data_IF_748423746157
#
_entry.id   IF_748423746157
#
_cell.length_a   1.000
_cell.length_b   1.000
_cell.length_c   1.000
_cell.angle_alpha   90.00
_cell.angle_beta   90.00
_cell.angle_gamma   90.00
#
_symmetry.space_group_name_H-M   'P 1'
#
loop_
_entity.id
_entity.type
_entity.pdbx_description
1 polymer ?
#
# COMPACT_ATOMS: atom_id res chain seq x y z
N UNK A 1 11.56 16.37 -57.24
CA UNK A 1 10.80 17.42 -56.50
C UNK A 1 11.08 17.18 -54.94
N UNK A 2 12.05 17.45 -54.44
CA UNK A 2 12.65 17.23 -52.98
C UNK A 2 12.14 18.27 -52.47
N UNK A 3 11.20 17.68 -50.99
CA UNK A 3 12.08 18.82 -49.83
C UNK A 3 12.57 18.01 -49.33
N UNK A 4 13.75 18.33 -48.50
CA UNK A 4 14.44 17.79 -47.04
C UNK A 4 14.14 18.38 -46.41
N UNK A 5 13.64 18.14 -45.29
CA UNK A 5 13.29 18.29 -43.66
C UNK A 5 14.58 18.82 -42.92
N UNK A 6 15.09 19.78 -43.15
CA UNK A 6 16.11 19.90 -42.11
C UNK A 6 15.48 20.15 -40.60
N UNK A 7 16.21 18.96 -39.73
CA UNK A 7 15.53 18.97 -38.59
C UNK A 7 16.65 19.89 -37.90
N UNK A 8 16.11 20.86 -36.93
CA UNK A 8 17.19 21.78 -36.10
C UNK A 8 17.52 21.44 -35.32
N UNK A 9 18.99 21.16 -35.07
CA UNK A 9 20.03 20.76 -33.99
C UNK A 9 19.60 21.83 -32.61
N UNK A 10 19.00 22.84 -32.92
CA UNK A 10 18.43 23.65 -31.61
C UNK A 10 17.20 22.83 -30.44
N UNK A 11 16.46 22.49 -31.26
CA UNK A 11 15.23 22.14 -30.79
C UNK A 11 15.47 20.61 -29.67
N UNK A 12 16.74 20.23 -30.35
CA UNK A 12 17.00 18.77 -29.36
C UNK A 12 17.96 18.78 -28.25
N UNK A 13 18.61 20.37 -28.34
CA UNK A 13 19.39 20.86 -27.29
C UNK A 13 18.41 21.79 -26.24
N UNK A 14 17.92 22.14 -26.23
CA UNK A 14 16.58 22.68 -25.86
C UNK A 14 15.58 21.66 -25.11
N UNK A 15 15.49 20.51 -25.65
CA UNK A 15 14.84 19.71 -25.10
C UNK A 15 15.64 19.10 -23.74
N UNK A 16 16.70 18.77 -23.88
CA UNK A 16 18.05 18.48 -23.12
C UNK A 16 18.21 19.51 -22.17
N UNK A 17 17.78 20.72 -22.41
CA UNK A 17 18.41 21.96 -21.38
C UNK A 17 16.82 21.89 -20.24
N UNK A 18 15.80 21.62 -20.74
CA UNK A 18 14.90 21.14 -20.15
C UNK A 18 14.33 19.99 -19.74
N UNK A 19 15.05 19.01 -19.91
CA UNK A 19 14.96 17.53 -19.34
C UNK A 19 16.15 17.07 -18.12
N UNK A 20 17.07 17.97 -18.12
CA UNK A 20 18.24 18.43 -17.50
C UNK A 20 17.78 18.49 -15.88
N UNK A 21 16.50 17.58 -15.49
CA UNK A 21 16.23 17.44 -13.97
C UNK A 21 17.64 17.73 -13.11
N UNK A 22 18.04 19.04 -12.43
CA UNK A 22 19.31 19.11 -11.37
C UNK A 22 18.11 17.43 -10.30
N UNK A 23 19.24 16.92 -10.65
CA UNK A 23 19.04 15.35 -9.48
C UNK A 23 19.23 15.95 -8.10
N UNK A 24 17.83 16.41 -7.76
CA UNK A 24 17.89 16.53 -5.90
C UNK A 24 18.30 15.67 -5.19
N UNK A 25 20.11 15.29 -5.03
CA UNK A 25 19.98 14.51 -3.78
C UNK A 25 19.73 14.96 -2.75
N UNK A 26 18.92 14.19 -2.38
CA UNK A 26 18.50 14.77 -0.85
C UNK A 26 19.62 15.69 -0.12
N UNK A 27 20.79 14.60 -0.41
CA UNK A 27 21.94 15.21 0.19
C UNK A 27 22.92 16.43 -0.90
N UNK A 28 22.30 17.04 -1.28
CA UNK A 28 22.86 18.13 -2.03
C UNK A 28 23.41 19.70 -1.04
N UNK A 29 24.68 19.92 -1.18
CA UNK A 29 24.88 20.91 -0.36
C UNK A 29 24.07 22.29 0.07
N UNK A 30 23.24 22.63 -0.65
CA UNK A 30 22.34 23.55 -0.57
C UNK A 30 21.11 22.82 0.66
N UNK A 31 20.59 21.58 0.48
CA UNK A 31 20.03 20.90 0.93
C UNK A 31 20.68 20.54 2.90
N UNK A 32 22.11 20.11 2.75
CA UNK A 32 22.57 20.23 4.30
C UNK A 32 22.60 21.38 5.21
N UNK A 33 21.93 22.31 4.80
CA UNK A 33 21.54 23.99 5.24
C UNK A 33 20.29 23.46 6.16
N UNK A 34 19.51 22.62 5.33
CA UNK A 34 17.98 22.87 6.38
C UNK A 34 18.41 21.31 7.25
N UNK A 35 19.56 21.28 7.73
CA UNK A 35 19.79 19.75 8.79
C UNK A 35 18.82 18.49 8.16
N UNK A 36 19.13 17.48 9.39
CA UNK A 36 18.12 16.15 8.55
C UNK A 36 16.32 16.45 9.08
N UNK A 37 15.32 17.56 8.40
CA UNK A 37 14.54 17.60 8.40
C UNK A 37 13.47 17.32 7.46
N UNK A 38 12.51 16.04 7.72
CA UNK A 38 11.55 15.66 6.66
C UNK A 38 9.93 15.82 6.83
N UNK A 39 9.36 16.51 6.34
CA UNK A 39 7.99 16.57 5.86
C UNK A 39 7.36 15.31 5.77
N UNK A 40 6.43 14.73 6.57
CA UNK A 40 5.73 13.38 6.22
C UNK A 40 4.16 13.69 6.17
N UNK A 41 3.86 13.08 5.31
CA UNK A 41 2.30 13.39 4.79
C UNK A 41 1.93 12.22 4.71
N UNK A 42 0.67 11.89 5.53
CA UNK A 42 0.39 10.74 5.57
C UNK A 42 -0.86 10.73 6.18
N UNK A 43 -1.78 9.20 6.19
CA UNK A 43 -2.93 9.27 6.93
C UNK A 43 -2.55 8.77 8.51
N UNK A 44 -2.64 9.49 9.48
CA UNK A 44 -1.83 9.45 10.71
C UNK A 44 -3.27 8.87 12.09
N UNK A 45 -4.73 8.41 11.04
CA UNK A 45 -5.62 7.58 12.25
C UNK A 45 -5.54 6.22 12.59
N UNK A 46 -5.57 5.96 13.69
CA UNK A 46 -5.48 4.77 14.40
C UNK A 46 -7.32 3.84 13.85
N UNK A 47 -7.75 3.93 13.24
CA UNK A 47 -8.84 3.38 13.02
C UNK A 47 -8.67 2.27 12.11
N UNK A 48 -7.87 1.95 11.38
CA UNK A 48 -7.40 0.92 10.62
C UNK A 48 -6.38 0.53 11.03
N UNK A 49 -5.80 -1.34 11.19
CA UNK A 49 -4.87 -1.05 12.25
C UNK A 49 -3.61 -1.27 10.96
N UNK A 50 -4.00 -1.26 9.62
CA UNK A 50 -3.01 -1.57 8.73
C UNK A 50 -2.73 0.52 8.56
N UNK A 51 -3.07 1.66 8.70
CA UNK A 51 -3.09 2.68 8.41
C UNK A 51 -2.26 3.34 9.69
N UNK A 52 -2.48 2.59 10.76
CA UNK A 52 -1.74 2.82 11.99
C UNK A 52 -0.26 2.58 11.90
N UNK A 53 0.35 1.51 10.84
CA UNK A 53 1.77 0.99 11.07
C UNK A 53 2.32 1.28 9.81
N UNK A 54 1.71 1.76 8.66
CA UNK A 54 2.43 2.27 7.60
C UNK A 54 3.24 3.40 7.98
N UNK A 55 3.06 4.87 8.51
CA UNK A 55 3.71 5.89 8.72
C UNK A 55 4.73 5.41 9.40
N UNK A 56 4.56 4.85 10.36
CA UNK A 56 5.90 4.12 11.18
C UNK A 56 6.84 4.01 10.47
N UNK A 57 6.39 2.53 10.14
CA UNK A 57 7.31 2.05 9.39
C UNK A 57 8.06 2.57 7.85
N UNK A 58 7.48 3.74 7.21
CA UNK A 58 7.97 4.39 6.43
C UNK A 58 9.60 5.23 7.00
N UNK A 59 8.93 5.69 7.82
CA UNK A 59 9.85 6.58 8.49
C UNK A 59 11.20 6.19 9.13
N UNK A 60 10.85 4.47 9.54
CA UNK A 60 11.80 3.78 9.98
C UNK A 60 12.97 3.16 9.01
N UNK A 61 12.15 3.06 7.69
CA UNK A 61 13.03 3.00 6.63
C UNK A 61 14.03 3.82 6.37
N UNK A 62 13.68 4.74 6.20
CA UNK A 62 14.35 6.41 5.92
C UNK A 62 15.02 6.43 6.53
N UNK A 63 14.84 6.48 7.97
CA UNK A 63 15.81 6.51 8.85
C UNK A 63 17.09 5.07 8.75
N UNK A 64 16.43 4.51 8.89
CA UNK A 64 17.70 3.49 8.08
C UNK A 64 18.38 3.05 6.97
N UNK A 65 17.76 4.17 6.30
CA UNK A 65 18.24 4.05 4.50
C UNK A 65 19.10 5.69 4.68
N UNK A 66 18.80 6.68 4.99
CA UNK A 66 19.16 7.60 4.88
C UNK A 66 19.91 8.82 5.79
N UNK A 67 19.82 7.63 6.85
CA UNK A 67 20.15 7.96 8.63
C UNK A 67 19.18 8.74 9.36
N UNK A 68 19.10 8.93 10.56
CA UNK A 68 17.91 9.58 11.32
C UNK A 68 17.31 10.97 11.26
N UNK A 69 16.41 11.27 10.78
CA UNK A 69 15.42 12.41 10.82
C UNK A 69 14.39 12.97 11.52
N UNK A 70 14.52 14.22 11.96
CA UNK A 70 13.49 14.84 12.67
C UNK A 70 12.43 15.09 11.66
N UNK A 71 11.43 14.30 12.35
CA UNK A 71 9.82 14.14 11.75
C UNK A 71 9.04 15.29 11.98
N UNK A 72 8.48 15.96 10.75
CA UNK A 72 7.00 16.80 11.31
C UNK A 72 5.89 16.15 10.25
N UNK A 73 5.52 15.60 10.69
CA UNK A 73 4.05 14.97 10.60
C UNK A 73 2.66 15.81 10.60
N UNK A 74 2.23 15.63 9.28
CA UNK A 74 1.17 16.37 8.49
C UNK A 74 0.16 15.23 8.20
N UNK A 75 -1.71 15.61 8.32
CA UNK A 75 -2.49 14.43 8.34
C UNK A 75 -2.64 15.09 6.68
N UNK A 76 -2.50 13.73 6.07
CA UNK A 76 -2.94 14.43 4.49
C UNK A 76 -3.74 15.14 4.12
N UNK A 77 -5.33 14.56 5.07
CA UNK A 77 -6.83 15.13 4.91
C UNK A 77 -6.60 16.54 5.13
N UNK A 78 -5.58 17.30 5.42
CA UNK A 78 -6.03 18.61 6.28
C UNK A 78 -5.46 18.94 5.00
N UNK A 79 -6.30 20.58 5.20
CA UNK A 79 -6.09 21.37 4.08
C UNK A 79 -4.60 22.06 3.71
N UNK A 80 -3.91 22.20 3.28
CA UNK A 80 -2.77 22.54 2.75
C UNK A 80 -3.24 23.94 1.95
N UNK A 81 -2.58 24.82 3.08
CA UNK A 81 -2.65 26.34 2.90
C UNK A 81 -1.29 27.14 2.42
N UNK A 82 -1.21 28.35 2.19
CA UNK A 82 -0.08 29.08 2.43
C UNK A 82 1.11 28.86 3.49
N UNK A 83 0.19 29.10 4.55
CA UNK A 83 1.41 29.09 6.19
C UNK A 83 1.45 27.29 5.96
N UNK A 84 1.27 26.58 5.42
CA UNK A 84 1.36 24.65 5.40
C UNK A 84 2.49 24.87 4.27
N UNK A 85 2.48 25.59 3.00
CA UNK A 85 3.09 25.46 2.29
C UNK A 85 4.76 26.12 2.52
N UNK A 86 4.86 27.49 3.46
CA UNK A 86 5.90 28.08 4.01
C UNK A 86 6.73 27.26 4.81
N UNK A 87 5.49 26.50 5.46
CA UNK A 87 6.40 25.39 6.90
C UNK A 87 7.18 24.31 6.00
N UNK A 88 6.40 24.09 5.05
CA UNK A 88 7.30 22.87 3.85
C UNK A 88 8.32 23.31 3.25
N UNK A 89 8.24 24.39 3.19
CA UNK A 89 9.47 24.92 2.34
C UNK A 89 10.40 25.05 3.30
N UNK A 90 10.37 25.09 4.60
CA UNK A 90 11.93 25.01 5.87
C UNK A 90 12.27 24.05 5.83
N UNK A 91 12.03 22.80 5.24
CA UNK A 91 12.16 21.45 5.13
C UNK A 91 13.04 20.98 4.22
N UNK A 92 13.50 20.05 4.56
CA UNK A 92 14.52 19.43 3.53
C UNK A 92 13.76 18.94 2.23
N UNK A 93 12.92 18.10 2.36
CA UNK A 93 11.78 17.30 1.58
C UNK A 93 10.58 17.35 1.80
N UNK A 94 9.42 16.76 1.02
CA UNK A 94 8.16 16.64 1.45
C UNK A 94 8.13 15.19 0.95
N UNK A 95 7.60 14.19 1.73
CA UNK A 95 7.63 12.75 1.60
C UNK A 95 5.59 12.17 1.85
N UNK A 96 5.35 12.62 0.75
CA UNK A 96 3.95 11.91 0.85
C UNK A 96 3.37 10.51 0.70
N UNK A 97 3.48 9.38 1.72
CA UNK A 97 3.59 7.82 1.11
C UNK A 97 2.90 7.07 2.19
N UNK A 98 3.01 5.73 1.81
CA UNK A 98 2.72 4.88 2.57
C UNK A 98 1.31 3.95 2.43
N UNK A 99 0.57 5.01 2.18
CA UNK A 99 -0.65 4.37 2.46
C UNK A 99 -1.61 4.20 0.76
N UNK A 100 -2.83 3.93 1.09
CA UNK A 100 -3.64 3.64 -0.26
C UNK A 100 -3.64 5.14 -0.19
N UNK A 101 -3.46 6.05 -1.33
CA UNK A 101 -3.82 7.62 -0.67
C UNK A 101 -4.92 8.12 -2.10
N UNK A 102 -4.65 7.64 -3.16
CA UNK A 102 -5.75 7.67 -4.40
C UNK A 102 -7.00 7.25 -4.01
N UNK A 103 -7.87 7.71 -3.36
CA UNK A 103 -8.92 7.46 -2.95
C UNK A 103 -10.33 8.37 -3.79
N UNK A 104 -10.94 8.39 -4.27
CA UNK A 104 -11.88 9.67 -4.95
C UNK A 104 -12.89 9.75 -3.68
N UNK A 105 -13.44 9.03 -2.74
CA UNK A 105 -14.60 9.02 -1.69
C UNK A 105 -14.08 9.48 -0.36
N UNK A 106 -12.57 9.34 0.03
CA UNK A 106 -12.29 9.37 1.29
C UNK A 106 -11.58 10.89 0.93
N UNK A 107 -12.06 11.80 2.46
CA UNK A 107 -11.73 13.30 1.99
C UNK A 107 -11.86 14.20 0.74
N UNK A 108 -12.96 13.44 0.47
CA UNK A 108 -13.70 14.50 -0.94
C UNK A 108 -13.14 15.85 -0.64
N UNK A 109 -12.46 16.63 -1.83
CA UNK A 109 -12.34 17.83 -2.20
C UNK A 109 -12.43 18.28 -3.10
N UNK A 110 -12.58 19.20 -3.75
CA UNK A 110 -12.35 19.79 -5.52
C UNK A 110 -10.75 20.61 -5.67
N UNK A 111 -9.80 20.21 -4.38
CA UNK A 111 -8.82 20.93 -4.59
C UNK A 111 -7.89 20.25 -5.58
N UNK A 112 -7.56 18.66 -4.96
CA UNK A 112 -7.07 17.95 -5.95
C UNK A 112 -7.83 16.69 -6.11
N UNK A 113 -9.22 16.83 -6.47
CA UNK A 113 -9.76 15.53 -6.40
C UNK A 113 -9.43 14.10 -5.64
N UNK A 114 -8.67 13.99 -4.45
CA UNK A 114 -8.45 13.21 -3.99
C UNK A 114 -7.79 13.08 -2.99
N UNK A 115 -7.43 12.82 -1.54
CA UNK A 115 -7.38 12.91 0.18
C UNK A 115 -6.38 13.72 0.02
N UNK A 116 -5.68 14.17 -0.62
CA UNK A 116 -4.81 15.34 -0.03
C UNK A 116 -5.50 16.81 -0.71
N UNK A 117 -5.83 17.54 0.68
CA UNK A 117 -6.52 18.86 0.43
C UNK A 117 -5.35 19.89 -0.13
N UNK A 118 -5.13 19.79 -0.75
CA UNK A 118 -4.14 20.93 -1.96
C UNK A 118 -4.75 21.45 -2.95
N UNK A 119 -4.52 22.69 -3.77
CA UNK A 119 -5.36 23.49 -4.69
C UNK A 119 -3.65 23.31 -5.44
N UNK A 120 -4.05 23.52 -6.82
CA UNK A 120 -2.92 23.80 -7.58
C UNK A 120 -1.85 24.70 -7.40
N UNK A 121 -2.43 25.60 -6.90
CA UNK A 121 -1.52 26.82 -6.56
C UNK A 121 -0.49 26.87 -5.62
N UNK A 122 -1.10 26.38 -3.98
CA UNK A 122 -0.27 25.83 -3.44
C UNK A 122 0.44 24.75 -3.64
N UNK A 123 0.24 23.42 -4.29
CA UNK A 123 1.25 22.85 -4.81
C UNK A 123 2.41 23.35 -5.45
N UNK A 124 1.61 24.55 -6.67
CA UNK A 124 2.97 24.93 -7.52
C UNK A 124 3.95 25.47 -6.37
N UNK A 125 3.85 25.79 -5.46
CA UNK A 125 4.35 26.93 -4.29
C UNK A 125 5.11 26.04 -3.78
N UNK A 126 5.28 24.72 -3.39
CA UNK A 126 6.27 23.40 -3.24
C UNK A 126 7.29 23.70 -3.67
N UNK A 127 8.72 23.90 -2.83
CA UNK A 127 9.67 24.09 -3.63
C UNK A 127 10.67 22.95 -3.24
N UNK A 128 10.50 22.47 -2.01
CA UNK A 128 11.36 21.53 -1.43
C UNK A 128 10.80 20.08 -2.62
N UNK A 129 11.82 19.19 -2.49
CA UNK A 129 11.69 17.68 -3.41
C UNK A 129 10.48 17.23 -2.72
N UNK A 130 9.63 16.90 -3.74
CA UNK A 130 8.32 15.69 -3.38
C UNK A 130 8.99 14.23 -3.94
N UNK A 131 8.22 13.72 -2.42
CA UNK A 131 9.03 12.24 -2.83
C UNK A 131 7.62 11.56 -2.78
N UNK A 132 6.80 10.63 -4.12
CA UNK A 132 5.84 10.37 -3.40
C UNK A 132 6.54 8.37 -3.14
N UNK A 133 6.31 8.10 -2.22
CA UNK A 133 7.00 6.62 -1.53
C UNK A 133 5.65 5.79 -1.08
N UNK A 134 5.74 4.33 -1.72
CA UNK A 134 4.44 3.42 -2.13
C UNK A 134 3.34 4.28 -2.03
N UNK A 135 3.13 4.69 -2.59
CA UNK A 135 1.46 5.21 -2.75
C UNK A 135 0.51 4.74 -3.69
N UNK A 136 -0.62 3.59 -3.01
CA UNK A 136 -1.33 3.01 -3.48
C UNK A 136 -2.68 3.66 -4.49
N UNK A 137 -3.50 3.02 -5.59
CA UNK A 137 -4.35 3.60 -6.21
C UNK A 137 -5.36 2.24 -5.68
N UNK A 138 -6.70 2.95 -5.14
CA UNK A 138 -7.39 2.55 -4.31
C UNK A 138 -8.96 2.33 -5.43
N UNK A 139 -9.46 2.64 -6.30
CA UNK A 139 -10.25 2.48 -7.04
C UNK A 139 -10.83 0.80 -6.44
N UNK A 140 -12.24 0.92 -6.51
CA UNK A 140 -13.10 -0.15 -6.40
C UNK A 140 -13.13 -0.25 -7.83
N UNK A 141 -14.06 -1.69 -7.67
CA UNK A 141 -14.46 -2.60 -9.28
C UNK A 141 -16.15 -1.36 -9.83
N UNK A 142 -16.26 -1.41 -10.43
CA UNK A 142 -17.04 -0.42 -11.05
C UNK A 142 -17.66 0.73 -10.21
N UNK A 143 -16.48 1.32 -9.90
CA UNK A 143 -17.02 2.60 -8.93
C UNK A 143 -16.62 3.89 -10.04
N UNK A 144 -17.18 4.72 -9.76
CA UNK A 144 -16.85 5.84 -10.59
C UNK A 144 -15.49 6.33 -10.56
N UNK A 145 -15.27 7.11 -11.82
CA UNK A 145 -13.44 7.16 -12.28
C UNK A 145 -13.89 9.05 -11.48
N UNK A 146 -12.29 8.89 -11.39
CA UNK A 146 -12.20 10.97 -10.49
C UNK A 146 -12.35 12.13 -11.32
N UNK A 147 -12.90 12.68 -10.45
CA UNK A 147 -13.13 14.24 -10.94
C UNK A 147 -11.75 14.46 -11.96
N UNK A 148 -12.32 15.26 -12.77
CA UNK A 148 -10.72 15.93 -13.84
C UNK A 148 -10.27 16.65 -13.39
N UNK A 149 -10.50 17.31 -12.16
CA UNK A 149 -9.33 17.92 -11.30
C UNK A 149 -8.05 16.96 -10.97
N UNK A 150 -8.45 15.42 -10.45
CA UNK A 150 -6.94 14.78 -10.32
C UNK A 150 -6.29 14.27 -11.19
N UNK A 151 -6.52 14.51 -12.41
CA UNK A 151 -5.51 14.33 -13.62
C UNK A 151 -4.62 15.09 -13.89
N UNK A 152 -5.43 16.12 -13.46
CA UNK A 152 -4.48 17.72 -13.79
C UNK A 152 -3.34 18.34 -12.45
N UNK A 153 -4.41 17.57 -11.13
CA UNK A 153 -3.12 17.76 -10.03
C UNK A 153 -2.22 16.90 -9.85
N UNK A 154 -2.58 15.62 -10.74
CA UNK A 154 -1.32 13.97 -10.77
C UNK A 154 -0.61 14.41 -11.55
N UNK A 155 -1.28 15.31 -13.13
CA UNK A 155 0.60 15.64 -13.38
C UNK A 155 0.97 16.51 -13.38
N UNK A 156 0.60 17.65 -12.41
CA UNK A 156 1.50 19.09 -11.82
C UNK A 156 2.06 17.94 -10.67
N UNK A 157 1.87 17.16 -9.93
CA UNK A 157 2.96 17.16 -8.98
C UNK A 157 3.42 15.51 -9.20
N UNK A 158 3.08 14.91 -10.46
CA UNK A 158 4.56 14.55 -10.93
C UNK A 158 5.29 14.86 -11.50
N UNK A 159 4.92 15.96 -12.13
CA UNK A 159 6.23 16.57 -13.08
C UNK A 159 6.97 17.28 -11.87
N UNK A 160 6.79 18.26 -10.98
CA UNK A 160 7.74 18.02 -9.81
C UNK A 160 8.14 17.28 -8.40
N UNK A 161 7.40 16.33 -9.02
CA UNK A 161 8.00 14.96 -7.95
C UNK A 161 9.82 14.45 -8.42
N UNK A 162 10.39 14.38 -7.28
CA UNK A 162 11.27 14.22 -7.85
C UNK A 162 11.78 12.17 -8.07
N UNK A 163 10.80 11.53 -7.12
CA UNK A 163 10.20 10.10 -6.95
C UNK A 163 9.03 10.04 -6.79
N UNK A 164 8.50 9.06 -7.82
CA UNK A 164 7.32 8.77 -7.54
C UNK A 164 7.21 7.43 -7.62
N UNK A 165 7.46 6.70 -6.49
CA UNK A 165 6.99 5.66 -5.90
C UNK A 165 5.23 5.04 -5.78
N UNK A 166 4.93 3.91 -6.95
CA UNK A 166 4.01 3.18 -6.82
C UNK A 166 3.83 1.74 -5.99
N UNK A 167 2.92 1.77 -5.24
CA UNK A 167 3.30 0.56 -4.29
C UNK A 167 2.80 -1.42 -5.15
N UNK A 168 2.05 -0.81 -6.47
CA UNK A 168 1.67 -1.81 -7.44
C UNK A 168 1.85 -1.71 -8.66
N UNK A 169 2.21 -2.89 -9.67
CA UNK A 169 2.91 -2.84 -10.85
C UNK A 169 1.02 -2.80 -11.58
N UNK A 170 0.16 -3.19 -10.84
CA UNK A 170 -1.37 -2.95 -11.13
C UNK A 170 -2.00 -1.50 -10.77
N UNK A 171 -0.97 -0.91 -9.77
CA UNK A 171 -1.63 0.73 -10.11
C UNK A 171 -1.00 1.66 -10.61
N UNK A 172 0.24 1.25 -11.09
CA UNK A 172 0.88 1.98 -12.19
C UNK A 172 0.06 1.96 -13.71
N UNK A 173 0.09 0.70 -14.08
CA UNK A 173 -1.07 0.34 -15.19
C UNK A 173 -2.08 1.77 -14.75
N UNK A 174 -2.51 1.71 -13.83
CA UNK A 174 -3.81 2.36 -13.40
C UNK A 174 -3.73 4.01 -13.63
N UNK A 175 -2.71 4.27 -12.91
CA UNK A 175 -2.33 5.55 -13.25
C UNK A 175 -1.68 6.39 -14.23
N UNK A 176 -1.42 5.50 -15.15
CA UNK A 176 -0.63 6.08 -16.53
C UNK A 176 -2.10 6.44 -16.93
N UNK A 177 -3.14 6.00 -16.82
CA UNK A 177 -4.25 6.55 -17.66
C UNK A 177 -4.97 8.14 -17.41
N UNK A 178 -4.26 8.77 -16.43
CA UNK A 178 -4.59 10.23 -16.26
C UNK A 178 -3.69 10.94 -16.42
N UNK A 179 -2.37 10.19 -16.71
CA UNK A 179 -0.77 11.06 -17.10
C UNK A 179 -0.99 11.00 -18.77
N UNK A 180 -0.26 11.99 -19.29
CA UNK A 180 0.40 11.97 -20.54
C UNK A 180 1.64 11.15 -20.83
N UNK A 181 2.03 10.32 -21.67
CA UNK A 181 2.77 9.29 -22.03
C UNK A 181 4.35 9.18 -21.50
N UNK A 182 4.80 10.67 -21.76
CA UNK A 182 6.00 11.50 -21.40
C UNK A 182 5.62 11.12 -19.87
N UNK A 183 5.20 11.11 -18.90
CA UNK A 183 5.25 10.86 -17.35
C UNK A 183 5.24 9.62 -17.19
N UNK A 184 5.08 9.08 -18.00
CA UNK A 184 4.68 7.04 -17.92
C UNK A 184 5.87 6.87 -17.38
N UNK A 185 7.40 7.16 -17.53
CA UNK A 185 8.75 6.85 -17.47
C UNK A 185 8.69 7.41 -15.74
N UNK A 186 8.31 8.27 -15.75
CA UNK A 186 8.79 8.87 -13.91
C UNK A 186 8.10 7.75 -12.96
N UNK A 187 6.87 7.05 -13.40
CA UNK A 187 6.10 6.33 -12.48
C UNK A 187 7.18 4.79 -11.98
N UNK A 188 7.54 4.75 -10.63
CA UNK A 188 8.48 3.51 -10.67
C UNK A 188 7.84 2.83 -9.14
N UNK A 189 7.88 1.06 -9.53
CA UNK A 189 7.25 -0.10 -8.38
C UNK A 189 8.07 0.27 -6.64
N UNK A 190 7.29 0.70 -6.32
CA UNK A 190 8.09 1.09 -4.74
C UNK A 190 7.11 0.32 -4.14
N UNK A 191 7.73 -1.23 -3.47
CA UNK A 191 6.40 -1.82 -2.20
C UNK A 191 6.64 -1.05 -1.14
N UNK A 192 4.72 -1.34 -0.98
CA UNK A 192 4.67 -0.74 0.74
C UNK A 192 5.63 -1.81 1.62
N UNK A 193 6.39 -0.47 2.78
CA UNK A 193 7.06 -0.70 3.48
C UNK A 193 6.94 -2.27 4.68
N UNK A 194 5.55 -2.08 4.82
CA UNK A 194 5.13 -3.46 5.52
C UNK A 194 5.42 -5.02 4.77
N UNK A 195 5.54 -4.71 3.40
CA UNK A 195 5.85 -6.08 2.95
C UNK A 195 7.52 -6.39 3.40
N UNK A 196 7.93 -5.49 3.95
CA UNK A 196 9.68 -5.18 4.51
C UNK A 196 9.98 -5.44 5.68
N UNK A 197 9.04 -5.78 6.75
CA UNK A 197 8.97 -5.79 8.02
C UNK A 197 10.43 -6.78 8.62
N UNK A 198 10.67 -8.18 8.57
CA UNK A 198 11.30 -8.96 8.97
C UNK A 198 12.52 -8.29 8.51
N UNK A 199 12.67 -7.25 7.07
CA UNK A 199 14.21 -6.84 6.87
C UNK A 199 14.37 -5.50 7.47
N UNK A 200 13.23 -4.86 8.18
CA UNK A 200 13.19 -3.61 9.03
C UNK A 200 13.94 -3.67 10.39
N UNK A 201 12.58 -4.84 11.06
CA UNK A 201 12.93 -5.04 12.55
C UNK A 201 13.57 -6.67 12.44
N UNK A 202 13.99 -7.12 11.61
CA UNK A 202 14.89 -8.74 12.11
C UNK A 202 13.76 -9.37 12.13
N UNK A 203 14.16 -10.98 12.02
CA UNK A 203 13.50 -11.94 12.05
C UNK A 203 12.96 -12.27 13.10
N UNK A 204 10.99 -12.08 13.07
CA UNK A 204 10.48 -12.50 14.63
C UNK A 204 10.53 -14.23 14.37
N UNK A 205 11.11 -14.66 15.18
CA UNK A 205 10.78 -16.20 15.21
C UNK A 205 9.72 -16.56 15.63
N UNK A 206 8.81 -17.21 15.13
CA UNK A 206 7.77 -18.15 15.92
C UNK A 206 8.29 -18.57 16.90
N UNK A 207 8.42 -19.11 18.64
CA UNK A 207 8.64 -20.10 19.48
C UNK A 207 7.67 -21.36 18.43
N UNK A 208 8.41 -22.20 19.04
CA UNK A 208 7.67 -23.73 18.67
C UNK A 208 6.81 -24.39 19.55
N UNK A 209 6.69 -23.53 20.97
CA UNK A 209 6.41 -23.14 21.84
C UNK A 209 4.53 -22.79 21.55
N UNK A 210 4.78 -22.37 20.83
CA UNK A 210 3.35 -21.02 20.53
C UNK A 210 2.46 -21.99 19.58
N UNK A 211 1.51 -21.95 20.41
CA UNK A 211 0.05 -22.63 19.50
C UNK A 211 -0.09 -22.48 18.22
N UNK A 212 -0.45 -23.37 17.42
CA UNK A 212 -0.70 -23.19 16.00
C UNK A 212 -1.95 -22.96 15.74
N UNK A 213 -2.26 -21.80 15.18
CA UNK A 213 -3.51 -20.74 14.49
C UNK A 213 -2.79 -20.08 13.30
N UNK A 214 -4.24 -19.54 12.53
CA UNK A 214 -4.43 -19.42 11.41
C UNK A 214 -5.04 -17.72 11.69
N UNK A 215 -4.79 -16.60 11.75
CA UNK A 215 -5.50 -15.46 11.36
C UNK A 215 -6.34 -15.17 10.30
N UNK A 216 -7.13 -15.05 10.39
CA UNK A 216 -8.70 -14.45 9.59
C UNK A 216 -9.14 -13.02 9.61
N UNK A 217 -9.46 -12.29 8.00
CA UNK A 217 -9.54 -10.95 8.15
C UNK A 217 -10.69 -10.75 7.31
N UNK A 218 -11.97 -10.52 7.95
CA UNK A 218 -12.69 -10.18 6.36
C UNK A 218 -13.15 -8.30 6.36
N UNK A 219 -13.48 -8.02 5.16
CA UNK A 219 -13.00 -6.70 5.33
C UNK A 219 -14.42 -5.85 4.68
N UNK A 220 -14.89 -4.81 5.61
CA UNK A 220 -16.06 -4.27 5.56
C UNK A 220 -16.09 -3.04 4.82
N UNK A 221 -14.89 -2.28 4.80
CA UNK A 221 -15.00 -1.09 4.01
C UNK A 221 -15.30 -1.10 2.81
N UNK A 222 -16.50 -0.29 2.24
CA UNK A 222 -17.27 0.30 1.31
C UNK A 222 -17.88 -1.24 0.56
N UNK A 223 -18.54 -1.82 1.41
CA UNK A 223 -18.77 -3.36 1.33
C UNK A 223 -20.13 -3.52 0.58
N UNK A 224 -20.57 -2.63 -0.29
CA UNK A 224 -21.35 -2.73 -1.70
C UNK A 224 -20.42 -2.84 -3.00
N UNK A 225 -18.95 -2.07 -2.61
CA UNK A 225 -18.01 -2.75 -3.88
C UNK A 225 -17.68 -3.81 -3.90
N UNK A 226 -17.20 -4.41 -2.51
CA UNK A 226 -16.79 -5.70 -2.22
C UNK A 226 -17.17 -7.23 -2.59
N UNK A 227 -18.65 -6.51 -1.91
CA UNK A 227 -19.28 -7.96 -1.90
C UNK A 227 -21.08 -7.72 -3.49
N UNK A 228 -21.03 -6.79 -4.26
CA UNK A 228 -21.85 -6.53 -5.13
C UNK A 228 -23.49 -7.26 -4.96
N UNK A 229 -23.83 -7.64 -5.11
CA UNK A 229 -25.36 -8.35 -4.96
C UNK A 229 -25.08 -9.69 -4.50
N UNK A 230 -25.88 -10.67 -3.79
CA UNK A 230 -25.75 -11.53 -3.20
C UNK A 230 -24.51 -11.52 -1.87
N UNK A 231 -24.08 -10.33 -1.34
CA UNK A 231 -23.51 -10.29 -0.40
C UNK A 231 -23.90 -11.38 0.92
N UNK A 232 -25.22 -11.85 1.18
CA UNK A 232 -25.15 -12.89 2.31
C UNK A 232 -24.74 -13.98 1.87
N UNK A 233 -24.86 -14.13 0.66
CA UNK A 233 -24.61 -15.86 0.06
C UNK A 233 -23.20 -15.91 0.28
N UNK A 234 -22.55 -14.90 -0.34
CA UNK A 234 -20.93 -15.09 -0.25
C UNK A 234 -20.32 -14.88 0.60
N UNK A 235 -20.80 -13.87 1.90
CA UNK A 235 -20.50 -13.96 3.40
C UNK A 235 -20.77 -15.70 4.07
N UNK A 236 -22.30 -16.17 3.62
CA UNK A 236 -22.55 -17.33 4.06
C UNK A 236 -21.43 -18.62 3.29
N UNK A 237 -20.72 -18.69 2.36
CA UNK A 237 -20.34 -19.22 1.16
C UNK A 237 -18.54 -19.40 2.49
N UNK A 238 -18.59 -18.11 2.71
CA UNK A 238 -17.16 -17.89 3.65
C UNK A 238 -16.49 -18.56 4.55
N UNK A 239 -18.28 -18.46 5.63
CA UNK A 239 -18.20 -18.39 6.68
C UNK A 239 -18.06 -20.47 7.17
N UNK A 240 -18.80 -20.96 5.85
CA UNK A 240 -19.19 -22.76 5.61
C UNK A 240 -17.89 -22.79 5.21
N UNK A 241 -16.54 -22.54 4.48
CA UNK A 241 -15.78 -22.93 4.36
C UNK A 241 -14.72 -22.36 5.97
N UNK A 242 -14.89 -21.57 6.51
CA UNK A 242 -13.96 -21.14 8.16
C UNK A 242 -14.83 -22.34 8.67
N UNK A 243 -15.79 -22.63 8.96
CA UNK A 243 -16.03 -24.37 9.90
C UNK A 243 -15.26 -24.96 9.48
N UNK A 244 -15.16 -25.27 7.98
CA UNK A 244 -14.28 -26.74 7.66
C UNK A 244 -12.62 -26.19 8.07
N UNK A 245 -12.33 -24.99 8.05
CA UNK A 245 -10.96 -24.69 8.91
C UNK A 245 -10.79 -24.80 10.07
N UNK A 246 -11.56 -24.11 10.68
CA UNK A 246 -11.61 -24.54 12.40
C UNK A 246 -11.87 -25.92 12.77
N UNK A 247 -11.97 -26.77 11.95
CA UNK A 247 -11.80 -28.42 12.16
C UNK A 247 -10.42 -28.60 11.98
N UNK A 248 -9.26 -27.76 11.30
CA UNK A 248 -8.28 -28.47 10.91
C UNK A 248 -6.98 -27.27 12.46
N UNK A 249 -7.74 -26.36 12.58
CA UNK A 249 -6.56 -25.52 12.82
C UNK A 249 -7.43 -24.29 13.93
N UNK A 250 -7.05 -23.96 14.93
CA UNK A 250 -7.70 -22.79 15.59
C UNK A 250 -7.17 -21.76 14.59
N UNK A 251 -8.51 -20.47 14.92
CA UNK A 251 -8.85 -19.44 13.77
C UNK A 251 -8.89 -18.45 14.70
N UNK A 252 -8.14 -17.41 14.48
CA UNK A 252 -8.14 -15.62 15.62
C UNK A 252 -8.43 -15.05 14.33
N UNK A 253 -9.70 -14.19 14.79
CA UNK A 253 -10.40 -13.47 13.94
C UNK A 253 -9.67 -12.04 14.29
N UNK A 254 -8.70 -11.36 13.26
CA UNK A 254 -8.31 -10.65 13.29
C UNK A 254 -9.25 -9.09 12.55
N UNK A 255 -9.92 -8.34 13.30
CA UNK A 255 -10.57 -7.21 13.35
C UNK A 255 -9.69 -5.79 12.92
N UNK A 256 -9.46 -5.22 11.95
CA UNK A 256 -8.76 -3.92 11.62
C UNK A 256 -9.61 -2.56 11.49
N UNK A 257 -10.44 -3.08 11.17
CA UNK A 257 -11.88 -2.29 11.60
C UNK A 257 -12.96 -2.73 12.41
N UNK A 258 -13.53 -1.44 13.03
CA UNK A 258 -15.09 -1.92 13.75
C UNK A 258 -16.17 -2.79 13.26
N UNK A 259 -16.16 -2.48 11.76
CA UNK A 259 -17.17 -2.92 10.50
C UNK A 259 -16.57 -4.22 10.54
N UNK A 260 -15.42 -4.42 10.52
CA UNK A 260 -14.92 -6.04 10.39
C UNK A 260 -15.72 -6.97 11.17
N UNK A 261 -15.99 -6.65 12.30
CA UNK A 261 -17.00 -7.74 13.04
C UNK A 261 -18.83 -8.02 12.28
N UNK A 262 -18.80 -7.15 11.86
CA UNK A 262 -20.32 -7.88 10.88
C UNK A 262 -19.97 -9.12 10.35
N UNK A 263 -18.65 -9.57 10.29
CA UNK A 263 -18.51 -10.89 10.02
C UNK A 263 -18.69 -12.04 10.76
N UNK A 264 -19.23 -11.85 12.11
CA UNK A 264 -19.04 -12.66 13.04
C UNK A 264 -20.25 -13.37 12.67
N UNK A 265 -21.56 -12.59 13.07
CA UNK A 265 -22.84 -13.68 13.23
C UNK A 265 -23.05 -14.70 11.96
N UNK A 266 -22.17 -14.15 11.18
CA UNK A 266 -21.76 -15.67 9.81
C UNK A 266 -21.30 -16.75 10.25
N UNK A 267 -19.80 -16.32 11.27
CA UNK A 267 -19.23 -17.10 11.70
C UNK A 267 -19.82 -18.03 13.24
N UNK A 268 -20.86 -17.61 13.60
CA UNK A 268 -21.94 -17.97 14.66
C UNK A 268 -22.87 -19.01 13.90
N UNK A 269 -23.11 -18.08 13.24
CA UNK A 269 -24.64 -19.17 12.84
C UNK A 269 -23.74 -20.49 11.55
N UNK A 270 -22.63 -20.22 11.22
CA UNK A 270 -21.81 -21.38 10.66
C UNK A 270 -21.67 -22.21 11.82
N UNK A 271 -21.49 -21.88 13.18
CA UNK A 271 -21.23 -22.87 14.25
C UNK A 271 -19.45 -22.91 14.46
N UNK A 272 -18.81 -21.83 13.75
CA UNK A 272 -16.84 -21.76 13.59
C UNK A 272 -16.55 -21.22 15.25
N UNK A 273 -15.90 -21.94 15.22
CA UNK A 273 -14.64 -22.15 16.82
C UNK A 273 -13.96 -20.75 16.28
N UNK A 274 -14.14 -19.26 16.80
CA UNK A 274 -12.73 -18.09 16.34
C UNK A 274 -12.54 -17.96 17.75
N UNK A 275 -11.59 -16.96 17.88
CA UNK A 275 -11.13 -16.03 19.19
C UNK A 275 -11.04 -14.52 18.28
N UNK A 276 -11.61 -13.84 18.80
CA UNK A 276 -11.89 -12.47 18.17
C UNK A 276 -10.38 -11.62 18.92
N UNK A 277 -9.58 -11.01 17.76
CA UNK A 277 -8.63 -10.05 17.96
C UNK A 277 -8.87 -8.64 17.38
N UNK A 278 -9.05 -7.58 18.12
CA UNK A 278 -9.38 -6.20 17.67
C UNK A 278 -7.46 -5.57 17.74
N UNK A 279 -7.61 -5.46 16.48
CA UNK A 279 -6.08 -4.81 15.56
C UNK A 279 -6.39 -3.19 15.75
N UNK A 280 -7.50 -2.68 15.43
CA UNK A 280 -8.27 -1.05 15.36
C UNK A 280 -7.85 -0.64 17.22
N UNK A 281 -7.59 0.28 16.34
CA UNK A 281 -6.90 1.87 18.07
C UNK A 281 -5.63 1.08 18.50
N UNK A 282 -5.01 -0.21 18.49
CA UNK A 282 -4.40 -0.59 18.58
C UNK A 282 -2.77 0.29 18.33
N UNK A 283 -1.96 0.12 19.49
CA UNK A 283 -0.16 0.72 18.96
C UNK A 283 0.20 -0.07 17.48
N UNK A 284 1.13 0.86 16.79
CA UNK A 284 1.52 -0.19 15.62
C UNK A 284 2.66 -1.59 16.04
N UNK A 285 3.19 -1.31 17.10
CA UNK A 285 3.36 -2.57 17.78
C UNK A 285 2.91 -3.78 17.70
N UNK A 286 2.18 -3.87 18.41
CA UNK A 286 0.90 -4.32 18.22
C UNK A 286 0.61 -5.39 17.18
N UNK A 287 0.06 -4.35 16.52
CA UNK A 287 -0.73 -4.94 14.73
C UNK A 287 0.61 -5.76 14.44
N UNK A 288 1.79 -5.15 14.50
CA UNK A 288 2.63 -5.92 13.98
C UNK A 288 3.15 -7.53 14.26
N UNK A 289 3.26 -6.94 15.94
CA UNK A 289 3.64 -8.14 16.36
C UNK A 289 2.89 -9.62 16.19
N UNK A 290 1.18 -9.03 16.57
CA UNK A 290 0.03 -9.69 16.33
C UNK A 290 -0.01 -10.56 14.92
N UNK A 291 0.34 -10.47 13.69
CA UNK A 291 0.82 -11.02 12.44
C UNK A 291 2.04 -11.78 12.45
N UNK A 292 2.90 -11.34 13.08
CA UNK A 292 4.18 -12.35 13.16
C UNK A 292 4.18 -14.01 13.86
N UNK A 293 2.64 -14.13 14.90
CA UNK A 293 2.48 -15.14 15.51
C UNK A 293 1.82 -16.57 14.47
N UNK A 294 0.75 -16.08 13.81
CA UNK A 294 0.20 -17.07 12.89
C UNK A 294 1.14 -18.15 11.99
N UNK A 295 0.85 -19.16 11.91
CA UNK A 295 1.17 -20.24 11.37
C UNK A 295 1.25 -19.35 9.70
N UNK A 296 0.08 -18.34 9.48
CA UNK A 296 -0.66 -18.58 7.94
C UNK A 296 -1.99 -17.43 8.16
N UNK A 297 -1.95 -16.45 7.00
CA UNK A 297 -2.80 -15.43 7.40
C UNK A 297 -3.90 -15.60 6.19
N UNK A 298 -4.98 -15.82 6.34
CA UNK A 298 -6.44 -15.55 5.38
C UNK A 298 -6.53 -14.15 5.85
N UNK A 299 -6.52 -12.98 4.52
CA UNK A 299 -7.30 -11.76 4.33
C UNK A 299 -8.03 -11.52 2.93
N UNK A 300 -8.81 -10.29 3.86
CA UNK A 300 -9.57 -9.61 2.86
C UNK A 300 -9.12 -8.01 2.80
N UNK A 301 -8.21 -7.71 3.17
CA UNK A 301 -7.37 -6.50 3.27
C UNK A 301 -6.10 -6.33 3.10
N UNK A 302 -5.88 -4.82 2.02
CA UNK A 302 -4.34 -4.93 1.62
C UNK A 302 -3.11 -5.09 2.63
N UNK A 303 -3.74 -4.91 3.96
CA UNK A 303 -2.31 -4.54 5.01
C UNK A 303 -2.60 -6.23 5.83
N UNK A 304 -3.96 -6.88 5.86
CA UNK A 304 -3.82 -8.16 6.13
C UNK A 304 -3.52 -9.13 5.64
N UNK A 305 -2.61 -8.90 4.14
CA UNK A 305 -1.87 -9.95 3.36
C UNK A 305 -0.26 -8.99 3.61
N UNK A 306 -0.65 -8.11 3.33
CA UNK A 306 0.93 -7.58 3.22
C UNK A 306 2.24 -7.60 4.50
N UNK A 307 1.05 -7.06 6.02
CA UNK A 307 1.78 -7.24 7.46
C UNK A 307 2.19 -8.83 7.47
N UNK A 308 1.37 -9.72 7.27
CA UNK A 308 1.93 -10.99 7.52
C UNK A 308 2.74 -11.30 6.21
N UNK A 309 3.12 -10.83 5.44
CA UNK A 309 3.67 -11.32 4.10
C UNK A 309 5.70 -10.99 4.46
N UNK A 310 5.08 -9.71 5.28
CA UNK A 310 6.48 -8.72 5.85
C UNK A 310 6.88 -9.96 6.66
N UNK A 311 5.93 -10.53 8.06
CA UNK A 311 6.62 -11.16 9.05
C UNK A 311 6.79 -12.43 8.59
N UNK A 312 7.44 -12.72 7.20
CA UNK A 312 7.49 -14.02 6.16
C UNK A 312 6.25 -15.03 6.62
N UNK A 313 5.69 -14.80 6.69
CA UNK A 313 4.03 -15.73 6.83
C UNK A 313 2.98 -16.08 5.70
N UNK A 314 3.05 -17.22 5.40
CA UNK A 314 2.38 -17.49 4.13
C UNK A 314 1.17 -16.64 4.22
N UNK A 315 0.59 -16.65 2.85
CA UNK A 315 -0.89 -15.43 2.66
C UNK A 315 -1.59 -16.70 1.89
N UNK A 316 -3.17 -16.17 2.08
CA UNK A 316 -4.49 -16.45 1.13
C UNK A 316 -5.32 -14.77 1.53
N UNK A 317 -5.16 -15.04 0.01
CA UNK A 317 -6.27 -13.80 0.08
C UNK A 317 -7.35 -13.75 -0.83
N UNK A 318 -8.36 -13.46 0.33
CA UNK A 318 -9.48 -13.61 -0.82
C UNK A 318 -9.63 -12.07 -1.55
N UNK A 319 -9.90 -12.52 -2.35
CA UNK A 319 -10.03 -11.07 -3.45
C UNK A 319 -11.15 -10.18 -3.82
N UNK A 320 -11.74 -9.41 -3.14
CA UNK A 320 -12.85 -8.60 -3.46
C UNK A 320 -12.66 -7.21 -3.89
N UNK A 321 -11.02 -6.83 -4.12
CA UNK A 321 -10.95 -5.89 -5.05
C UNK A 321 -9.24 -5.77 -5.60
N UNK A 322 -9.09 -5.51 -6.56
CA UNK A 322 -8.14 -5.53 -7.43
C UNK A 322 -7.00 -5.67 -6.87
N UNK A 323 -6.24 -4.58 -6.35
CA UNK A 323 -5.04 -4.13 -5.40
C UNK A 323 -4.81 -5.86 -4.56
N UNK A 324 -5.68 -6.69 -4.60
CA UNK A 324 -4.95 -8.11 -3.59
C UNK A 324 -4.60 -8.71 -4.41
N UNK A 325 -5.25 -8.76 -5.53
CA UNK A 325 -4.42 -9.65 -6.96
C UNK A 325 -3.34 -9.35 -7.21
N UNK A 326 -3.34 -7.30 -7.68
CA UNK A 326 -2.08 -6.57 -8.15
C UNK A 326 -0.79 -7.31 -6.63
N UNK A 327 -0.90 -7.57 -5.35
CA UNK A 327 -0.37 -7.73 -4.43
C UNK A 327 0.55 -8.85 -4.73
N UNK A 328 -0.54 -9.74 -5.27
CA UNK A 328 -0.08 -11.51 -5.44
C UNK A 328 0.34 -11.66 -6.59
N UNK A 329 0.28 -11.13 -7.96
CA UNK A 329 1.14 -10.75 -9.08
C UNK A 329 2.29 -10.54 -8.61
N UNK A 330 2.30 -9.67 -8.53
CA UNK A 330 3.56 -8.46 -8.02
C UNK A 330 5.00 -9.44 -7.10
N UNK A 331 4.18 -10.35 -6.12
CA UNK A 331 5.20 -11.60 -5.25
C UNK A 331 4.58 -12.49 -6.15
N UNK A 332 4.59 -12.60 -7.09
CA UNK A 332 4.13 -14.00 -8.12
C UNK A 332 3.78 -15.05 -7.47
N UNK A 333 2.32 -14.99 -6.41
CA UNK A 333 2.27 -15.81 -5.79
C UNK A 333 0.29 -15.85 -6.14
N UNK A 334 0.09 -15.43 -8.07
CA UNK A 334 -1.51 -15.76 -8.02
C UNK A 334 -2.31 -16.91 -7.42
N UNK A 335 -1.04 -18.10 -7.51
CA UNK A 335 -2.13 -19.37 -6.86
C UNK A 335 -2.45 -19.43 -5.22
N UNK A 336 -2.06 -18.11 -4.47
CA UNK A 336 -2.67 -17.73 -3.03
C UNK A 336 -3.15 -17.15 -2.85
N UNK A 337 -4.05 -17.32 -4.01
CA UNK A 337 -5.63 -16.21 -3.78
C UNK A 337 -7.00 -16.52 -4.19
N UNK A 338 -8.28 -16.21 -4.48
CA UNK A 338 -9.30 -16.64 -4.77
C UNK A 338 -9.79 -15.80 -5.10
N UNK A 339 -11.15 -15.24 -6.08
CA UNK A 339 -11.94 -14.04 -5.74
C UNK A 339 -13.30 -14.49 -5.28
N UNK A 340 -13.82 -13.54 -4.52
CA UNK A 340 -15.07 -13.86 -3.86
C UNK A 340 -16.22 -14.26 -5.17
N UNK A 341 -16.10 -13.59 -6.14
CA UNK A 341 -16.94 -13.75 -7.27
C UNK A 341 -16.77 -14.81 -8.04
N UNK A 342 -15.98 -16.42 -7.73
CA UNK A 342 -15.24 -16.97 -8.50
C UNK A 342 -16.59 -17.96 -8.36
N UNK A 343 -17.10 -18.60 -9.40
CA UNK A 343 -17.79 -19.61 -9.02
C UNK A 343 -17.94 -20.83 -8.61
N UNK A 344 -16.45 -21.50 -8.10
CA UNK A 344 -16.16 -22.47 -7.54
C UNK A 344 -15.83 -21.88 -6.40
N UNK A 345 -15.85 -20.83 -5.45
CA UNK A 345 -15.51 -20.05 -4.07
C UNK A 345 -15.62 -20.94 -3.10
N UNK A 346 -16.28 -21.87 -2.70
CA UNK A 346 -15.97 -22.51 -1.71
C UNK A 346 -15.06 -23.82 -1.78
N UNK A 347 -15.26 -24.16 -2.99
CA UNK A 347 -14.49 -25.44 -3.36
C UNK A 347 -12.60 -25.11 -3.09
N UNK A 348 -12.35 -24.31 -4.17
CA UNK A 348 -11.01 -23.63 -4.49
C UNK A 348 -10.70 -23.15 -3.26
N UNK A 349 -11.14 -22.32 -2.48
CA UNK A 349 -11.01 -21.79 -1.17
C UNK A 349 -10.00 -22.74 -0.21
N UNK A 350 -10.94 -23.82 -0.07
CA UNK A 350 -10.55 -24.83 0.81
C UNK A 350 -9.11 -25.36 0.44
N UNK A 351 -9.40 -25.97 -0.64
CA UNK A 351 -8.13 -26.85 -1.45
C UNK A 351 -6.80 -25.67 -1.74
N UNK A 352 -7.06 -24.32 -1.81
CA UNK A 352 -5.85 -23.70 -2.05
C UNK A 352 -5.05 -23.85 -0.36
N UNK A 353 -6.24 -23.11 0.50
CA UNK A 353 -5.96 -23.51 1.94
C UNK A 353 -5.37 -24.66 2.67
N UNK A 354 -5.59 -25.76 2.20
CA UNK A 354 -5.41 -27.17 2.84
C UNK A 354 -3.70 -27.22 1.54
N UNK A 355 -3.85 -26.81 0.74
CA UNK A 355 -2.34 -26.80 -0.22
C UNK A 355 -1.16 -26.18 0.67
N UNK A 356 -1.60 -24.51 0.96
CA UNK A 356 -0.66 -24.01 1.68
C UNK A 356 -0.48 -24.56 3.25
N UNK A 357 -1.45 -25.31 3.93
CA UNK A 357 -1.26 -25.54 5.27
C UNK A 357 -0.62 -26.70 5.53
N UNK A 358 -0.56 -27.77 4.42
CA UNK A 358 -0.11 -28.54 4.41
C UNK A 358 1.80 -28.77 3.62
N UNK A 359 1.79 -27.43 3.09
CA UNK A 359 3.05 -27.21 2.36
C UNK A 359 3.92 -25.78 2.88
N UNK A 360 3.97 -25.49 4.73
CA UNK A 360 4.17 -24.10 5.14
C UNK A 360 5.48 -23.97 4.97
N UNK A 361 6.24 -24.97 5.13
CA UNK A 361 8.05 -24.37 5.12
C UNK A 361 8.11 -24.06 3.55
N UNK A 362 7.55 -24.50 2.44
CA UNK A 362 7.51 -24.32 1.07
C UNK A 362 6.93 -22.70 0.90
N UNK A 363 6.17 -22.46 0.97
CA UNK A 363 5.39 -21.36 1.10
C UNK A 363 6.10 -19.82 1.68
N UNK A 364 6.95 -20.15 3.22
CA UNK A 364 7.62 -19.60 3.69
C UNK A 364 8.79 -19.36 2.96
N UNK A 365 9.35 -20.57 2.49
CA UNK A 365 10.82 -20.12 1.60
C UNK A 365 10.33 -18.97 1.00
N UNK A 366 9.36 -19.05 -0.01
CA UNK A 366 8.45 -18.26 -1.29
C UNK A 366 8.74 -17.17 -1.05
N UNK A 367 8.23 -16.78 0.17
CA UNK A 367 7.56 -15.42 0.50
C UNK A 367 8.77 -14.47 1.04
N UNK A 368 10.19 -15.39 1.48
CA UNK A 368 11.25 -14.98 2.04
C UNK A 368 12.07 -14.29 0.61
N UNK A 369 12.24 -15.62 -0.33
CA UNK A 369 12.68 -15.05 -1.76
C UNK A 369 12.05 -14.11 -2.17
N UNK A 370 10.88 -13.92 -2.18
CA UNK A 370 10.03 -12.54 -3.01
C UNK A 370 10.39 -11.43 -2.03
N UNK A 371 9.98 -11.39 -0.49
CA UNK A 371 10.53 -10.20 0.26
C UNK A 371 12.12 -9.84 -0.27
N UNK A 372 12.72 -10.92 -0.42
CA UNK A 372 14.76 -10.16 -0.74
C UNK A 372 14.55 -9.60 -1.76
N UNK A 373 13.76 -10.20 -3.12
CA UNK A 373 13.26 -9.03 -4.36
C UNK A 373 12.83 -8.15 -4.16
N UNK A 374 11.60 -7.39 -3.21
CA UNK A 374 10.89 -6.59 -2.80
C UNK A 374 12.32 -5.82 -1.86
N UNK A 375 12.88 -5.69 -1.16
CA UNK A 375 13.66 -5.59 -0.52
C UNK A 375 14.86 -4.58 -1.66
N UNK A 376 15.71 -5.54 -2.75
CA UNK A 376 16.21 -5.14 -3.38
C UNK A 376 15.68 -3.67 -4.42
N UNK A 377 14.50 -4.40 -4.87
CA UNK A 377 13.77 -2.81 -5.08
C UNK A 377 14.03 -1.68 -4.39
N UNK A 378 13.42 -1.83 -3.29
CA UNK A 378 13.15 -0.86 -2.40
C UNK A 378 14.69 0.04 -2.22
N UNK A 379 15.82 -0.70 -2.02
CA UNK A 379 17.61 0.05 -1.76
C UNK A 379 17.88 0.71 -3.48
N UNK A 380 17.04 0.14 -4.44
CA UNK A 380 17.74 0.82 -5.77
C UNK A 380 16.72 1.94 -5.73
N UNK A 381 15.79 1.79 -5.57
CA UNK A 381 14.58 3.34 -5.25
C UNK A 381 15.34 4.35 -4.48
N UNK A 382 16.14 3.68 -2.58
CA UNK A 382 16.74 4.70 -2.26
C UNK A 382 18.01 5.25 -3.28
N UNK A 383 18.67 4.72 -3.84
CA UNK A 383 20.30 5.22 -4.44
C UNK A 383 19.95 5.76 -5.63
N UNK A 384 18.57 5.87 -5.92
CA UNK A 384 18.26 7.24 -7.08
C UNK A 384 17.34 8.30 -6.11
N UNK A 385 17.07 8.39 -4.58
CA UNK A 385 16.81 9.43 -3.86
C UNK A 385 18.03 10.21 -2.75
N UNK A 386 19.53 9.64 -3.32
CA UNK A 386 20.78 9.87 -2.96
C UNK A 386 20.99 10.81 -3.98
#
# INVERSE_FOLDING_TARGET
>A
MGIETTFHPIADELYRLVVNHKRYSLLTSENRQKGNNLTHMAYFGHYNAGDSLIPVMLRDLFDQQIGQNKWHKRPLDSLVNSDVVKSINQRQALIIGGGGLFLKDTNRNQLSGWQWSCDLENLRKIEVPIILFAVGYNRFRGQEDFDPIFSRHLQILIEKAQFVGIREYGSIEKIKKYLPSELHGKLKYQPCMTTLASRLYGKQVRDQSTPRFISLNCAFDRTRMRFGDHMGEKLAALARVMKQVSQLIPIRYYAHHETDEYFLPFLDAAGVDYTLIRLYRQPPKVVLDAYCLPVMAIGMRGHAQMIPFGCNRPILSIITHNKLQYFLEDIQCSDCGIDIEDSAFEEKLIVIFQKILNNIEFYEARIKEQQRLLWKVTLNNFTELR
#
